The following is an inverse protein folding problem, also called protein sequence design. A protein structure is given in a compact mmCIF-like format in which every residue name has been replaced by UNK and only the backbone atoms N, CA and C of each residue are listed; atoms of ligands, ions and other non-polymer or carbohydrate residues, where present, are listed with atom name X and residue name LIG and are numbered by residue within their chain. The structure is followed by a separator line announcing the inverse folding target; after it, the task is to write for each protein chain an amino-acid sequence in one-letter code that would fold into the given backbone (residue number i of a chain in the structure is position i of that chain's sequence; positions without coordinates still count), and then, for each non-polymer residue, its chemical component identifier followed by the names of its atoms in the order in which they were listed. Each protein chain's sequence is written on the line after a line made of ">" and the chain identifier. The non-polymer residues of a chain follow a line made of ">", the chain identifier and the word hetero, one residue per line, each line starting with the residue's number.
data_IF_707104028233
#
_entry.id   IF_707104028233
#
_cell.length_a   1.000
_cell.length_b   1.000
_cell.length_c   1.000
_cell.angle_alpha   90.00
_cell.angle_beta   90.00
_cell.angle_gamma   90.00
#
_symmetry.space_group_name_H-M   'P 1'
#
loop_
_entity.id
_entity.type
_entity.pdbx_description
1 polymer ?
#
# COMPACT_ATOMS: atom_id res chain seq x y z
N UNK A 1 -18.06 -23.61 2.04
CA UNK A 1 -17.97 -22.91 1.03
C UNK A 1 -18.23 -24.09 0.08
N UNK A 2 -19.22 -23.96 -1.24
CA UNK A 2 -19.42 -24.62 -2.11
C UNK A 2 -18.34 -24.83 -2.89
N UNK A 3 -17.82 -25.89 -3.63
CA UNK A 3 -16.94 -26.03 -4.68
C UNK A 3 -17.01 -25.52 -6.06
N UNK A 4 -16.04 -24.86 -6.61
CA UNK A 4 -16.15 -25.06 -7.71
C UNK A 4 -16.40 -25.41 -9.43
N UNK A 5 -15.87 -27.17 -8.89
CA UNK A 5 -16.12 -27.88 -9.90
C UNK A 5 -16.84 -28.74 -10.07
N UNK A 6 -17.77 -28.88 -11.48
CA UNK A 6 -19.03 -30.04 -11.69
C UNK A 6 -18.53 -30.97 -11.89
N UNK A 7 -18.01 -31.90 -10.81
CA UNK A 7 -17.23 -33.02 -10.83
C UNK A 7 -18.02 -33.71 -9.38
N UNK A 8 -18.10 -34.87 -9.42
CA UNK A 8 -18.66 -35.21 -7.72
C UNK A 8 -17.47 -36.34 -7.19
N UNK A 9 -17.59 -36.57 -6.19
CA UNK A 9 -16.30 -37.12 -5.14
C UNK A 9 -15.78 -38.61 -5.84
N UNK A 10 -16.29 -38.98 -7.11
CA UNK A 10 -15.95 -39.99 -7.75
C UNK A 10 -14.86 -39.43 -9.25
N UNK A 11 -15.07 -37.74 -9.27
CA UNK A 11 -14.60 -37.05 -10.73
C UNK A 11 -15.42 -37.49 -12.04
N UNK A 12 -16.77 -37.97 -11.60
CA UNK A 12 -17.47 -37.69 -12.87
C UNK A 12 -18.23 -36.37 -12.76
N UNK A 13 -18.44 -35.92 -14.01
CA UNK A 13 -19.49 -34.63 -14.40
C UNK A 13 -20.94 -35.11 -14.34
N UNK A 14 -20.97 -34.16 -13.42
CA UNK A 14 -22.45 -34.07 -12.50
C UNK A 14 -23.66 -33.76 -13.63
N UNK A 15 -24.29 -34.28 -13.41
CA UNK A 15 -26.49 -34.20 -14.76
C UNK A 15 -26.26 -32.89 -14.40
N UNK A 16 -26.77 -32.13 -15.89
CA UNK A 16 -27.11 -30.97 -16.28
C UNK A 16 -28.36 -29.77 -15.23
N UNK A 17 -28.88 -30.67 -14.70
CA UNK A 17 -29.87 -30.49 -13.62
C UNK A 17 -29.66 -30.50 -12.30
N UNK A 18 -28.57 -31.15 -12.24
CA UNK A 18 -27.83 -30.86 -10.66
C UNK A 18 -26.82 -29.90 -11.02
N UNK A 19 -26.15 -29.97 -11.76
CA UNK A 19 -25.17 -28.50 -12.48
C UNK A 19 -25.97 -26.66 -11.91
N UNK A 20 -27.31 -26.93 -12.74
CA UNK A 20 -27.99 -25.91 -12.27
C UNK A 20 -28.43 -25.73 -10.85
N UNK A 21 -28.73 -26.46 -10.12
CA UNK A 21 -28.76 -26.45 -8.44
C UNK A 21 -27.65 -26.07 -7.98
N UNK A 22 -26.01 -26.97 -8.24
CA UNK A 22 -25.11 -25.95 -7.92
C UNK A 22 -24.75 -24.81 -7.92
N UNK A 23 -24.96 -24.44 -9.17
CA UNK A 23 -24.93 -22.75 -9.86
C UNK A 23 -25.72 -21.78 -8.82
N UNK A 24 -27.10 -22.35 -8.67
CA UNK A 24 -27.98 -21.64 -7.43
C UNK A 24 -27.47 -22.06 -6.19
N UNK A 25 -26.93 -22.30 -5.84
CA UNK A 25 -26.42 -22.38 -4.85
C UNK A 25 -24.97 -21.75 -4.12
N UNK A 26 -24.33 -22.34 -5.13
CA UNK A 26 -23.21 -20.94 -5.73
C UNK A 26 -23.23 -19.43 -5.34
N UNK A 27 -24.10 -19.00 -6.26
CA UNK A 27 -24.68 -17.66 -6.51
C UNK A 27 -25.55 -16.85 -4.88
N UNK A 28 -26.16 -18.29 -4.25
CA UNK A 28 -26.77 -17.86 -3.04
C UNK A 28 -25.37 -18.17 -1.73
N UNK A 29 -24.57 -19.20 -1.40
CA UNK A 29 -23.43 -18.66 -0.79
C UNK A 29 -22.66 -17.62 -1.33
N UNK A 30 -22.00 -17.09 -2.39
CA UNK A 30 -21.45 -16.14 -2.86
C UNK A 30 -22.01 -14.75 -2.08
N UNK A 31 -23.95 -14.91 -2.46
CA UNK A 31 -24.44 -14.10 -1.80
C UNK A 31 -24.21 -13.15 -0.03
N UNK A 32 -24.07 -14.54 0.45
CA UNK A 32 -24.39 -14.63 1.57
C UNK A 32 -22.98 -14.02 2.39
N UNK A 33 -21.98 -14.94 1.66
CA UNK A 33 -20.58 -14.63 1.65
C UNK A 33 -20.34 -13.14 2.01
N UNK A 34 -20.78 -12.21 1.34
CA UNK A 34 -20.47 -11.07 0.76
C UNK A 34 -21.65 -9.53 1.18
N UNK A 35 -22.44 -10.45 2.25
CA UNK A 35 -23.67 -9.64 3.48
C UNK A 35 -23.34 -8.43 3.53
N UNK A 36 -21.73 -8.32 4.54
CA UNK A 36 -21.43 -7.13 4.54
C UNK A 36 -20.44 -6.35 3.89
N UNK A 37 -20.78 -4.97 3.85
CA UNK A 37 -20.40 -3.98 3.09
C UNK A 37 -18.59 -3.70 3.30
N UNK A 38 -18.50 -4.23 4.70
CA UNK A 38 -16.60 -4.44 4.95
C UNK A 38 -16.15 -5.53 4.23
N UNK A 39 -16.86 -6.51 4.03
CA UNK A 39 -15.98 -7.63 3.34
C UNK A 39 -16.78 -7.31 1.90
N UNK A 40 -16.91 -6.65 1.29
CA UNK A 40 -17.01 -6.55 -0.25
C UNK A 40 -15.63 -4.99 -0.62
N UNK A 41 -15.45 -4.21 0.68
CA UNK A 41 -14.12 -3.46 0.46
C UNK A 41 -12.96 -4.00 0.79
N UNK A 42 -12.90 -5.02 1.83
CA UNK A 42 -11.86 -5.80 1.88
C UNK A 42 -11.44 -6.51 0.15
N UNK A 43 -12.27 -7.35 0.07
CA UNK A 43 -12.12 -7.87 -1.51
C UNK A 43 -11.75 -7.09 -2.74
N UNK A 44 -12.34 -6.03 -2.63
CA UNK A 44 -11.88 -5.04 -3.72
C UNK A 44 -10.40 -4.27 -3.41
N UNK A 45 -10.30 -3.93 -2.49
CA UNK A 45 -8.81 -3.38 -1.96
C UNK A 45 -7.83 -4.54 -1.80
N UNK A 46 -7.81 -5.75 -1.53
CA UNK A 46 -6.99 -7.05 -1.87
C UNK A 46 -6.77 -7.16 -3.31
N UNK A 47 -8.10 -7.59 -3.93
CA UNK A 47 -7.46 -7.50 -5.46
C UNK A 47 -6.75 -6.36 -5.68
N UNK A 48 -7.05 -5.09 -5.37
CA UNK A 48 -5.60 -3.76 -5.93
C UNK A 48 -4.74 -3.71 -5.80
N UNK A 49 -4.70 -4.49 -4.69
CA UNK A 49 -3.23 -4.96 -3.94
C UNK A 49 -2.25 -5.82 -4.15
N UNK A 50 -3.20 -6.87 -4.45
CA UNK A 50 -2.39 -7.69 -5.55
C UNK A 50 -1.73 -7.10 -6.77
N UNK A 51 -2.42 -6.41 -7.50
CA UNK A 51 -2.20 -5.92 -8.74
C UNK A 51 -0.87 -5.06 -8.61
N UNK A 52 -0.93 -3.95 -7.65
CA UNK A 52 0.06 -2.92 -7.05
C UNK A 52 1.05 -4.20 -6.66
N UNK A 53 1.04 -5.17 -6.10
CA UNK A 53 2.36 -5.62 -5.38
C UNK A 53 3.02 -5.93 -6.93
N UNK A 54 2.24 -6.80 -8.12
CA UNK A 54 2.93 -6.88 -8.97
C UNK A 54 3.70 -5.88 -10.14
N UNK A 55 2.50 -5.20 -10.17
CA UNK A 55 3.60 -3.36 -10.88
C UNK A 55 4.77 -3.06 -10.30
N UNK A 56 4.72 -2.76 -8.74
CA UNK A 56 5.74 -2.42 -8.29
C UNK A 56 6.79 -2.85 -7.44
N UNK A 57 6.59 -4.34 -7.79
CA UNK A 57 7.51 -5.86 -7.64
C UNK A 57 7.37 -5.35 -5.78
N UNK A 58 6.08 -5.66 -5.03
CA UNK A 58 6.40 -5.48 -3.62
C UNK A 58 6.96 -6.70 -2.76
N UNK A 59 7.33 -6.76 -2.32
CA UNK A 59 7.51 -7.81 -1.03
C UNK A 59 6.72 -8.61 0.11
N UNK A 60 6.76 -9.56 0.02
CA UNK A 60 5.23 -10.04 1.20
C UNK A 60 5.54 -9.21 2.58
N UNK A 61 6.36 -9.22 2.94
CA UNK A 61 6.60 -8.28 4.35
C UNK A 61 5.31 -6.99 4.18
N UNK A 62 5.65 -5.98 2.91
CA UNK A 62 4.78 -4.40 2.81
C UNK A 62 3.34 -4.91 2.57
N UNK A 63 2.96 -5.94 1.41
CA UNK A 63 1.89 -6.21 1.72
C UNK A 63 0.85 -6.92 2.52
N UNK A 64 1.53 -7.44 3.16
CA UNK A 64 0.89 -7.65 4.78
C UNK A 64 0.75 -6.71 5.64
N UNK A 65 1.74 -6.02 6.06
CA UNK A 65 1.36 -5.16 6.68
C UNK A 65 0.49 -4.00 6.29
N UNK A 66 0.86 -2.90 5.17
CA UNK A 66 -0.39 -2.87 4.24
C UNK A 66 -1.81 -3.50 4.45
N UNK A 67 -2.10 -4.75 4.37
CA UNK A 67 -3.24 -4.99 5.17
C UNK A 67 -3.97 -4.95 6.03
N UNK A 68 -2.50 -5.02 7.06
CA UNK A 68 -3.09 -4.68 8.47
C UNK A 68 -3.40 -3.70 8.76
N UNK A 69 -2.52 -2.74 8.45
CA UNK A 69 -3.14 -1.28 8.18
C UNK A 69 -4.11 -1.15 7.39
N UNK A 70 -4.87 -1.28 6.35
CA UNK A 70 -6.11 -0.92 5.77
C UNK A 70 -7.37 -1.49 6.46
N UNK A 71 -7.03 -2.86 7.46
CA UNK A 71 -8.23 -3.60 8.32
C UNK A 71 -8.15 -2.09 9.59
N UNK A 72 -7.15 -1.73 10.07
CA UNK A 72 -7.11 -0.83 11.38
C UNK A 72 -7.74 0.25 10.83
N UNK A 73 -7.49 1.03 9.59
CA UNK A 73 -7.89 2.01 9.34
C UNK A 73 -9.71 1.84 9.10
N UNK A 74 -10.03 0.98 8.65
CA UNK A 74 -11.69 0.41 7.98
C UNK A 74 -12.08 0.14 9.69
N UNK A 75 -11.44 -0.61 11.03
CA UNK A 75 -12.34 -0.86 12.17
C UNK A 75 -12.77 1.02 12.42
N UNK A 76 -11.51 1.86 12.39
CA UNK A 76 -11.92 3.16 12.97
C UNK A 76 -12.84 4.27 11.83
N UNK A 77 -13.22 3.42 11.08
CA UNK A 77 -14.37 3.87 10.26
C UNK A 77 -14.09 5.64 8.97
N UNK A 78 -12.72 5.16 8.83
CA UNK A 78 -12.04 6.33 8.10
C UNK A 78 -12.61 5.92 6.65
N UNK A 79 -12.66 5.25 6.14
CA UNK A 79 -13.02 4.86 4.95
C UNK A 79 -14.36 5.34 4.46
N UNK A 80 -15.17 5.62 5.33
CA UNK A 80 -16.19 6.47 5.01
C UNK A 80 -16.22 7.40 4.09
N UNK A 81 -16.95 7.67 3.18
CA UNK A 81 -16.60 9.04 2.37
C UNK A 81 -15.27 8.98 1.06
N UNK A 82 -14.33 7.91 1.51
CA UNK A 82 -13.17 8.12 0.39
C UNK A 82 -13.25 6.96 -0.59
N UNK A 83 -12.80 7.36 -1.31
CA UNK A 83 -12.49 5.61 -2.16
C UNK A 83 -11.73 4.85 -1.80
N UNK A 84 -11.93 3.70 -1.75
CA UNK A 84 -11.28 1.96 -1.36
C UNK A 84 -9.85 2.14 -2.04
N UNK A 85 -9.76 2.74 -2.84
CA UNK A 85 -8.27 2.34 -3.88
C UNK A 85 -7.48 3.26 -3.17
N UNK A 86 -7.87 4.73 -3.06
CA UNK A 86 -7.15 6.11 -2.26
C UNK A 86 -6.46 5.27 -0.81
N UNK A 87 -7.70 5.03 -0.21
CA UNK A 87 -7.48 4.70 1.52
C UNK A 87 -6.25 3.40 1.43
N UNK A 88 -6.65 2.61 0.73
CA UNK A 88 -5.71 1.37 0.17
C UNK A 88 -4.14 1.86 -0.45
N UNK A 89 -3.96 2.46 -1.09
CA UNK A 89 -2.69 3.49 -1.70
C UNK A 89 -2.44 4.37 -0.42
N UNK A 90 -2.71 5.13 0.26
CA UNK A 90 -2.20 5.59 1.41
C UNK A 90 -1.56 4.55 2.41
N UNK A 91 -2.56 3.76 2.61
CA UNK A 91 -1.94 2.76 3.76
C UNK A 91 -0.56 1.76 2.89
N UNK A 92 -0.63 1.77 1.82
CA UNK A 92 0.50 1.54 0.97
C UNK A 92 1.77 2.32 1.59
N UNK A 93 1.39 3.45 1.24
CA UNK A 93 2.18 4.51 1.32
C UNK A 93 3.01 4.70 2.78
N UNK A 94 2.02 4.61 3.93
CA UNK A 94 2.55 4.44 5.07
C UNK A 94 3.41 3.45 5.44
N UNK A 95 3.33 2.32 4.91
CA UNK A 95 3.43 1.03 5.22
C UNK A 95 5.42 1.02 4.47
N UNK A 96 5.56 1.47 3.21
CA UNK A 96 6.20 1.60 2.48
C UNK A 96 7.45 2.95 3.47
N UNK A 97 6.80 3.77 3.89
CA UNK A 97 7.85 4.42 4.51
C UNK A 97 8.26 3.97 5.66
N UNK A 98 7.31 3.23 6.86
CA UNK A 98 8.03 2.53 7.72
C UNK A 98 8.50 1.89 7.57
N UNK A 99 8.91 0.60 6.72
CA UNK A 99 9.43 -0.29 6.60
C UNK A 99 10.91 0.45 5.45
N UNK A 100 11.20 2.09 5.26
CA UNK A 100 12.20 2.29 4.69
C UNK A 100 12.10 2.23 3.34
N UNK A 101 11.04 1.63 2.43
CA UNK A 101 10.97 1.48 1.08
C UNK A 101 10.93 2.59 0.57
N UNK A 102 12.12 3.46 -0.11
CA UNK A 102 11.59 4.64 -1.00
C UNK A 102 11.11 4.59 -2.51
N UNK A 103 9.53 4.47 -1.87
CA UNK A 103 8.32 4.95 -2.76
C UNK A 103 7.92 6.39 -2.36
N UNK A 104 7.58 6.58 -3.86
CA UNK A 104 6.84 8.07 -4.24
C UNK A 104 5.66 8.20 -4.22
N UNK A 105 5.14 9.09 -3.70
CA UNK A 105 3.21 9.17 -3.68
C UNK A 105 3.14 9.19 -5.75
N UNK A 106 3.80 9.90 -6.10
CA UNK A 106 3.62 10.40 -7.34
C UNK A 106 4.23 8.28 -8.14
N UNK A 107 4.85 7.66 -7.65
CA UNK A 107 4.99 6.02 -8.42
C UNK A 107 3.63 5.74 -7.96
N UNK A 108 3.59 5.94 -6.94
CA UNK A 108 1.83 5.09 -6.15
C UNK A 108 0.86 5.82 -6.87
N UNK A 109 0.49 7.28 -7.42
CA UNK A 109 -0.32 7.54 -8.11
C UNK A 109 -0.86 7.54 -9.34
N UNK A 110 0.84 7.26 -10.16
CA UNK A 110 0.95 6.48 -11.29
C UNK A 110 0.70 4.83 -11.48
N UNK A 111 0.69 4.62 -10.13
CA UNK A 111 0.87 2.73 -10.42
C UNK A 111 -0.57 2.34 -10.29
N UNK A 112 -1.60 3.77 -9.62
CA UNK A 112 -2.99 2.63 -9.05
C UNK A 112 -3.73 3.59 -9.97
N UNK A 113 -3.57 4.15 -10.59
CA UNK A 113 -4.23 5.80 -11.67
C UNK A 113 -5.63 6.27 -10.62
N UNK A 114 -4.81 6.44 -9.56
CA UNK A 114 -5.57 7.36 -8.64
C UNK A 114 -4.55 8.87 -8.23
N UNK A 115 -5.56 10.15 -8.46
CA UNK A 115 -4.79 11.68 -8.46
C UNK A 115 -3.87 11.77 -6.87
N UNK A 116 -2.64 12.25 -7.54
CA UNK A 116 -1.83 12.65 -5.60
C UNK A 116 -2.48 12.97 -4.79
N UNK A 117 -2.98 14.22 -5.19
CA UNK A 117 -4.04 15.28 -4.07
C UNK A 117 -4.24 14.42 -3.14
N UNK A 118 -5.77 13.23 -3.95
CA UNK A 118 -6.28 12.61 -3.44
C UNK A 118 -5.58 11.17 -2.02
N UNK A 119 -4.42 10.74 -2.24
CA UNK A 119 -3.70 10.00 -1.83
C UNK A 119 -2.84 11.07 -0.43
N UNK A 120 -2.35 12.02 -1.31
CA UNK A 120 -1.81 13.03 -0.11
C UNK A 120 -2.91 13.15 1.02
N UNK A 121 -3.89 13.72 1.01
CA UNK A 121 -5.05 14.06 1.49
C UNK A 121 -5.12 13.20 2.74
N UNK A 122 -5.59 12.26 2.40
CA UNK A 122 -5.67 10.93 2.81
C UNK A 122 -4.35 10.30 3.78
N UNK A 123 -3.84 10.29 3.31
CA UNK A 123 -2.29 10.10 4.29
C UNK A 123 -1.84 10.71 5.01
N UNK A 124 -2.23 12.37 5.10
CA UNK A 124 -2.60 13.34 6.66
C UNK A 124 -3.32 12.68 7.16
N UNK A 125 -5.01 12.53 6.83
CA UNK A 125 -5.70 12.63 7.59
C UNK A 125 -5.70 10.55 8.49
N UNK A 126 -4.54 9.51 7.94
CA UNK A 126 -4.76 8.69 8.65
C UNK A 126 -3.28 8.42 9.53
N UNK A 127 -3.19 9.30 9.19
CA UNK A 127 -1.23 9.98 10.06
C UNK A 127 -1.99 9.99 11.20
N UNK A 128 -2.59 11.50 11.27
CA UNK A 128 -3.39 12.02 12.64
C UNK A 128 -3.94 11.24 13.24
N UNK A 129 -5.43 10.63 12.71
CA UNK A 129 -6.06 9.28 13.73
C UNK A 129 -5.32 9.06 14.31
N UNK A 130 -4.39 7.68 13.48
CA UNK A 130 -3.51 6.38 13.91
C UNK A 130 -2.66 6.84 15.19
N UNK A 131 -2.76 8.54 14.99
CA UNK A 131 -1.47 9.17 15.61
C UNK A 131 -0.19 8.13 15.51
N UNK A 132 0.85 8.01 14.20
CA UNK A 132 1.59 7.14 13.80
C UNK A 132 3.02 8.26 13.67
N UNK A 133 3.86 7.23 14.14
CA UNK A 133 5.03 8.21 13.90
C UNK A 133 5.54 7.98 12.88
N UNK A 134 5.66 8.55 11.41
CA UNK A 134 6.05 7.86 10.21
C UNK A 134 7.77 8.79 10.15
N UNK A 135 8.74 7.39 9.79
CA UNK A 135 10.27 8.23 9.49
C UNK A 135 10.24 8.95 9.13
N UNK A 136 10.86 10.04 9.16
CA UNK A 136 11.47 10.59 7.73
C UNK A 136 11.94 10.07 6.36
N UNK A 137 11.94 10.62 5.30
CA UNK A 137 12.72 10.04 4.18
C UNK A 137 14.07 9.82 4.42
N UNK A 138 14.55 8.74 4.37
CA UNK A 138 15.82 8.67 4.12
C UNK A 138 16.71 9.13 2.66
N UNK A 139 17.33 10.33 2.56
CA UNK A 139 17.38 11.06 0.96
C UNK A 139 18.55 9.98 0.04
N UNK A 140 19.37 9.10 1.15
CA UNK A 140 20.76 8.48 0.54
C UNK A 140 19.39 6.85 -0.01
N UNK A 141 18.78 6.55 0.07
CA UNK A 141 17.93 5.48 -0.09
C UNK A 141 17.40 5.83 -1.39
N UNK A 142 17.24 7.32 -1.66
CA UNK A 142 16.43 8.29 -2.73
C UNK A 142 18.07 8.17 -3.64
N UNK A 143 19.41 8.57 -3.50
CA UNK A 143 20.33 8.82 -3.89
C UNK A 143 20.31 6.83 -4.99
N UNK A 144 20.36 6.32 -4.00
CA UNK A 144 20.98 4.98 -4.30
C UNK A 144 20.01 4.38 -5.53
N UNK A 145 18.62 4.44 -5.17
CA UNK A 145 17.38 4.42 -5.95
C UNK A 145 17.62 4.65 -7.46
N UNK A 146 18.04 6.12 -7.61
CA UNK A 146 18.44 6.95 -8.52
C UNK A 146 19.65 6.26 -9.35
N UNK A 147 20.42 6.41 -8.62
CA UNK A 147 21.71 5.34 -9.05
C UNK A 147 21.62 4.34 -9.72
N UNK A 148 20.82 3.47 -9.36
CA UNK A 148 20.57 2.18 -9.77
C UNK A 148 19.90 2.32 -11.13
N UNK A 149 18.67 3.57 -11.26
CA UNK A 149 17.90 3.32 -12.47
C UNK A 149 18.50 4.00 -13.29
N UNK A 150 19.25 5.10 -13.46
CA UNK A 150 20.44 5.26 -14.67
C UNK A 150 21.79 4.99 -14.79
N UNK A 151 22.17 3.89 -13.87
CA UNK A 151 23.07 3.09 -13.62
C UNK A 151 24.46 4.30 -13.44
N UNK A 152 23.79 4.51 -12.82
CA UNK A 152 25.35 5.39 -12.67
C UNK A 152 26.75 5.10 -12.11
N UNK A 153 28.02 5.26 -12.51
CA UNK A 153 29.33 4.83 -11.52
C UNK A 153 29.07 5.03 -10.45
N UNK A 154 29.85 3.80 -9.26
CA UNK A 154 29.72 4.00 -7.73
C UNK A 154 30.74 5.33 -7.58
N UNK A 155 31.51 5.79 -8.04
CA UNK A 155 31.85 7.14 -7.88
C UNK A 155 31.53 8.29 -7.92
N UNK A 156 30.36 8.47 -8.90
CA UNK A 156 29.42 9.43 -8.86
C UNK A 156 28.66 9.56 -7.74
N UNK A 157 27.91 7.69 -7.24
CA UNK A 157 26.88 7.66 -6.74
C UNK A 157 27.82 8.13 -5.43
N UNK A 158 29.01 7.78 -5.24
CA UNK A 158 29.74 8.36 -3.67
C UNK A 158 29.75 9.87 -3.31
N UNK A 159 30.34 10.10 -4.30
CA UNK A 159 29.79 11.60 -4.57
C UNK A 159 28.81 12.11 -3.78
N UNK A 160 27.75 12.17 -5.05
CA UNK A 160 26.31 12.41 -4.06
C UNK A 160 26.15 12.47 -2.76
N UNK A 161 26.49 10.69 -2.88
CA UNK A 161 26.44 10.83 -0.58
C UNK A 161 27.20 11.73 -0.06
N UNK A 162 27.90 12.04 -0.38
CA UNK A 162 29.26 12.54 0.20
C UNK A 162 28.92 14.05 0.56
N UNK A 163 28.15 14.70 -0.50
CA UNK A 163 27.57 15.63 -1.16
C UNK A 163 26.28 16.26 0.01
N UNK A 164 25.47 14.99 -0.54
CA UNK A 164 24.26 14.90 0.86
C UNK A 164 24.72 15.04 2.40
N UNK A 165 25.50 14.57 2.46
CA UNK A 165 26.28 14.41 4.23
C UNK A 165 26.79 15.54 4.55
N UNK A 166 27.34 16.70 3.55
CA UNK A 166 27.67 18.11 3.98
C UNK A 166 26.59 18.85 4.26
N UNK A 167 25.34 18.65 3.40
CA UNK A 167 24.42 19.44 3.43
C UNK A 167 23.31 19.39 4.87
N UNK A 168 23.37 17.75 5.19
CA UNK A 168 22.30 17.68 6.23
C UNK A 168 23.61 18.07 7.30
N UNK A 169 24.43 18.10 7.43
CA UNK A 169 25.70 18.93 8.48
C UNK A 169 25.45 19.97 8.76
N UNK A 170 25.12 20.62 7.34
CA UNK A 170 24.97 22.16 7.74
C UNK A 170 23.38 22.58 8.13
N UNK A 171 22.46 21.39 7.70
CA UNK A 171 21.33 21.63 7.91
C UNK A 171 20.67 21.62 9.88
N UNK A 172 21.42 20.97 10.19
CA UNK A 172 21.75 20.61 11.80
C UNK A 172 22.10 21.78 12.56
N UNK A 173 23.63 21.72 11.93
CA UNK A 173 23.84 23.09 12.91
C UNK A 173 23.13 24.31 12.58
N UNK A 174 22.28 25.17 11.15
CA UNK A 174 21.50 26.01 11.53
C UNK A 174 20.36 25.65 12.80
N UNK A 175 19.89 24.38 12.70
CA UNK A 175 18.30 24.10 13.49
C UNK A 175 19.08 24.12 14.75
N UNK A 176 20.30 23.76 15.02
CA UNK A 176 20.83 24.25 16.70
C UNK A 176 21.07 25.50 16.94
N UNK A 177 21.52 26.50 15.80
CA UNK A 177 21.69 27.99 16.38
C UNK A 177 20.60 29.13 16.30
N UNK A 178 19.41 28.05 15.43
CA UNK A 178 18.43 29.36 15.93
C UNK A 178 17.15 28.54 16.64
N UNK A 179 17.74 28.01 17.55
CA UNK A 179 17.11 26.89 19.23
C UNK A 179 17.64 27.91 20.27
N UNK A 180 19.33 27.91 19.86
CA UNK A 180 20.12 28.95 21.15
C UNK A 180 19.61 30.69 20.94
N UNK A 181 19.09 30.94 19.71
CA UNK A 181 18.54 32.07 19.78
C UNK A 181 17.11 32.92 20.51
N UNK A 182 16.73 31.40 20.68
CA UNK A 182 15.03 31.87 20.95
C UNK A 182 15.17 31.76 22.87
N UNK A 183 16.35 31.10 23.63
CA UNK A 183 16.35 32.11 25.15
C UNK A 183 16.87 32.98 25.04
#
# INVERSE_FOLDING_TARGET
>A
IIGKTNKDSAGQLIDSGMQARMNRLRIWDSRTMYRDSSSRNFTTAFVLLGKLKDKLSLTSSIVEKTAYTYRKVQEDGLIRGRTIGAVLVACLYITCREQGVSRTIDELAEASNIRRKAIAKIYRDIVFHLKRKIPQVNCFQCIDKIANKIELNEITTRHARDLMKKVQGQITSRRSNDILIQE
#
